data_IF_097379044719
#
_entry.id   IF_097379044719
#
_cell.length_a   1.000
_cell.length_b   1.000
_cell.length_c   1.000
_cell.angle_alpha   90.00
_cell.angle_beta   90.00
_cell.angle_gamma   90.00
#
_symmetry.space_group_name_H-M   'P 1'
#
loop_
_entity.id
_entity.type
_entity.pdbx_description
1 polymer ?
#
# COMPACT_ATOMS: atom_id res chain seq x y z
N UNK A 1 4.37 14.97 15.99
CA UNK A 1 3.28 13.70 15.35
C UNK A 1 2.87 12.69 16.30
N UNK A 2 3.43 11.74 16.98
CA UNK A 2 2.78 10.85 18.10
C UNK A 2 2.04 11.57 19.13
N UNK A 3 2.88 12.72 19.34
CA UNK A 3 1.91 13.34 20.20
C UNK A 3 0.49 14.30 19.90
N UNK A 4 -0.22 14.90 18.73
CA UNK A 4 -1.19 15.42 18.31
C UNK A 4 -2.32 13.81 17.98
N UNK A 5 -1.74 12.89 17.43
CA UNK A 5 -2.40 11.63 17.82
C UNK A 5 -2.78 10.87 18.90
N UNK A 6 -2.20 11.34 20.12
CA UNK A 6 -2.15 10.99 21.15
C UNK A 6 -3.42 12.25 22.20
N UNK A 7 -3.21 13.34 21.49
CA UNK A 7 -3.69 14.01 22.36
C UNK A 7 -5.47 14.27 21.55
N UNK A 8 -5.41 13.75 20.67
CA UNK A 8 -7.14 13.94 19.38
C UNK A 8 -7.44 12.67 19.97
N UNK A 9 -6.64 11.76 20.16
CA UNK A 9 -7.54 10.65 20.09
C UNK A 9 -8.88 10.04 20.62
N UNK A 10 -9.39 11.16 21.75
CA UNK A 10 -10.54 10.15 21.97
C UNK A 10 -11.31 10.51 21.00
N UNK A 11 -11.46 11.75 20.15
CA UNK A 11 -12.25 12.21 18.79
C UNK A 11 -11.93 11.63 17.63
N UNK A 12 -10.67 10.92 17.19
CA UNK A 12 -10.32 10.20 15.99
C UNK A 12 -11.05 8.78 16.73
N UNK A 13 -10.85 8.27 18.18
CA UNK A 13 -11.59 6.61 18.26
C UNK A 13 -12.56 6.94 18.24
N UNK A 14 -13.21 7.75 18.77
CA UNK A 14 -14.95 7.17 19.32
C UNK A 14 -15.24 7.49 17.89
N UNK A 15 -14.87 8.22 16.95
CA UNK A 15 -15.20 8.29 15.41
C UNK A 15 -15.01 7.60 14.63
N UNK A 16 -13.72 6.55 14.61
CA UNK A 16 -13.65 5.50 13.75
C UNK A 16 -13.82 4.34 14.24
N UNK A 17 -14.56 4.41 15.71
CA UNK A 17 -15.01 2.95 16.27
C UNK A 17 -16.71 3.04 16.10
N UNK A 18 -17.48 3.53 15.83
CA UNK A 18 -18.65 3.82 15.10
C UNK A 18 -18.53 3.14 13.55
N UNK A 19 -17.81 3.53 12.74
CA UNK A 19 -17.31 2.82 11.51
C UNK A 19 -17.38 1.78 11.62
N UNK A 20 -16.91 1.39 12.64
CA UNK A 20 -16.44 0.10 11.91
C UNK A 20 -17.49 -1.18 12.76
N UNK A 21 -18.21 -0.59 13.63
CA UNK A 21 -19.89 -1.39 14.31
C UNK A 21 -20.08 -1.72 12.99
N UNK A 22 -20.33 -0.53 12.10
CA UNK A 22 -21.36 -0.74 11.11
C UNK A 22 -20.66 -1.47 9.84
N UNK A 23 -19.50 -1.25 9.96
CA UNK A 23 -18.55 -2.14 8.32
C UNK A 23 -18.70 -3.19 8.94
N UNK A 24 -18.25 -3.72 10.20
CA UNK A 24 -18.18 -5.54 10.73
C UNK A 24 -19.61 -5.97 10.82
N UNK A 25 -20.49 -5.37 11.33
CA UNK A 25 -21.98 -5.92 11.37
C UNK A 25 -22.84 -6.28 9.77
N UNK A 26 -21.85 -5.78 8.74
CA UNK A 26 -22.72 -6.10 7.32
C UNK A 26 -21.48 -6.51 6.39
N UNK A 27 -20.41 -6.85 6.81
CA UNK A 27 -19.05 -7.29 5.65
C UNK A 27 -18.89 -8.74 6.29
N UNK A 28 -19.73 -9.66 6.03
CA UNK A 28 -19.59 -11.21 5.89
C UNK A 28 -18.63 -11.39 4.73
N UNK A 29 -17.42 -12.12 5.28
CA UNK A 29 -16.53 -13.02 3.93
C UNK A 29 -17.16 -13.38 2.62
N UNK A 30 -16.41 -12.58 1.23
CA UNK A 30 -16.38 -13.43 0.68
C UNK A 30 -15.79 -12.55 -0.69
N UNK A 31 -15.18 -12.39 -2.00
CA UNK A 31 -15.11 -12.06 -3.21
C UNK A 31 -14.69 -10.74 -3.58
N UNK A 32 -13.58 -9.93 -3.49
CA UNK A 32 -13.32 -8.55 -4.33
C UNK A 32 -13.21 -9.09 -5.82
N UNK A 33 -13.20 -10.02 -6.48
CA UNK A 33 -12.67 -10.06 -7.64
C UNK A 33 -13.73 -10.48 -8.86
N UNK A 34 -15.30 -10.87 -8.00
CA UNK A 34 -16.33 -11.29 -8.45
C UNK A 34 -17.25 -9.98 -8.76
N UNK A 35 -17.02 -9.31 -7.96
CA UNK A 35 -18.49 -7.88 -7.47
C UNK A 35 -18.04 -6.73 -8.61
N UNK A 36 -17.20 -6.81 -9.73
CA UNK A 36 -17.22 -6.00 -10.68
C UNK A 36 -18.96 -5.39 -11.56
N UNK A 37 -19.37 -6.86 -11.18
CA UNK A 37 -20.55 -6.95 -12.52
C UNK A 37 -22.20 -6.57 -11.30
N UNK A 38 -22.80 -5.69 -11.42
CA UNK A 38 -24.24 -5.76 -10.68
C UNK A 38 -24.57 -5.56 -9.39
N UNK A 39 -23.77 -4.83 -8.56
CA UNK A 39 -24.61 -4.85 -7.47
C UNK A 39 -25.22 -3.42 -7.20
N UNK A 40 -26.14 -2.67 -6.69
CA UNK A 40 -26.70 -1.82 -6.56
C UNK A 40 -25.56 -0.84 -5.77
N UNK A 41 -24.85 -0.03 -6.29
CA UNK A 41 -23.90 1.14 -5.49
C UNK A 41 -24.87 1.11 -3.92
N UNK A 42 -24.43 0.25 -3.20
CA UNK A 42 -24.56 0.62 -1.35
C UNK A 42 -23.96 1.47 -0.75
N UNK A 43 -24.68 1.93 0.14
CA UNK A 43 -24.10 2.66 1.21
C UNK A 43 -23.79 1.84 2.61
N UNK A 44 -22.77 2.23 2.69
CA UNK A 44 -21.72 1.03 3.51
C UNK A 44 -21.46 1.90 4.88
N UNK A 45 -21.00 3.06 4.87
CA UNK A 45 -20.58 3.92 6.12
C UNK A 45 -21.41 5.38 6.00
N UNK A 46 -20.97 5.61 7.31
CA UNK A 46 -21.96 7.11 7.57
C UNK A 46 -20.50 7.88 7.24
N UNK A 47 -20.37 9.02 6.81
CA UNK A 47 -18.75 10.08 7.25
C UNK A 47 -19.25 10.96 8.70
N UNK A 48 -18.11 11.83 8.80
CA UNK A 48 -18.17 12.60 9.77
C UNK A 48 -19.02 13.41 9.33
N UNK A 49 -19.74 14.06 8.83
CA UNK A 49 -20.65 15.18 8.49
C UNK A 49 -22.20 14.65 7.92
N UNK A 50 -22.54 13.38 8.43
CA UNK A 50 -23.63 12.56 8.18
C UNK A 50 -24.00 12.15 6.59
N UNK A 51 -23.16 12.29 5.20
CA UNK A 51 -23.27 11.98 4.13
C UNK A 51 -23.20 10.75 4.22
N UNK A 52 -23.74 10.08 3.04
CA UNK A 52 -23.37 8.29 3.25
C UNK A 52 -22.33 8.20 2.48
N UNK A 53 -21.37 7.41 2.63
CA UNK A 53 -20.13 6.76 1.30
C UNK A 53 -20.39 5.42 1.05
N UNK A 54 -20.64 5.16 -0.12
CA UNK A 54 -21.20 4.71 -0.82
C UNK A 54 -19.55 3.70 -1.09
N UNK A 55 -20.14 2.02 -1.27
CA UNK A 55 -19.19 1.50 -1.50
C UNK A 55 -18.19 1.58 -2.28
N UNK A 56 -18.99 2.07 -3.58
CA UNK A 56 -17.57 1.86 -4.95
C UNK A 56 -16.72 3.21 -4.93
N UNK A 57 -16.78 3.90 -3.91
CA UNK A 57 -16.34 5.08 -3.36
C UNK A 57 -14.58 4.69 -2.62
N UNK A 58 -15.07 3.64 -1.46
CA UNK A 58 -14.15 2.74 -1.01
C UNK A 58 -13.11 2.15 -2.02
N UNK A 59 -14.14 1.29 -2.59
CA UNK A 59 -13.56 0.09 -3.45
C UNK A 59 -12.43 1.02 -4.36
N UNK A 60 -12.97 2.17 -5.33
CA UNK A 60 -12.00 2.85 -6.11
C UNK A 60 -11.14 3.40 -5.28
N UNK A 61 -10.86 4.46 -4.30
CA UNK A 61 -10.07 4.62 -3.14
C UNK A 61 -8.85 3.61 -3.16
N UNK A 62 -9.36 2.09 -2.39
CA UNK A 62 -8.52 0.82 -2.01
C UNK A 62 -7.81 0.31 -3.43
N UNK A 63 -8.60 0.47 -4.85
CA UNK A 63 -7.76 -0.27 -6.00
C UNK A 63 -6.56 0.94 -6.07
N UNK A 64 -6.93 2.40 -5.64
CA UNK A 64 -6.23 3.56 -6.41
C UNK A 64 -4.96 3.75 -5.23
N UNK A 65 -4.73 2.82 -3.77
CA UNK A 65 -3.90 3.27 -2.84
C UNK A 65 -3.35 1.83 -2.74
N UNK A 66 -3.81 0.47 -3.56
CA UNK A 66 -3.17 -1.03 -3.24
C UNK A 66 -2.05 -0.85 -4.37
N UNK A 67 -1.95 0.03 -5.46
CA UNK A 67 -0.33 0.13 -5.99
C UNK A 67 -0.18 1.21 -6.06
N UNK A 68 1.21 1.54 -5.92
CA UNK A 68 2.33 2.40 -6.24
C UNK A 68 3.15 2.36 -8.05
N UNK A 69 3.80 3.75 -7.83
CA UNK A 69 4.71 3.26 -9.35
C UNK A 69 6.00 3.09 -9.35
N UNK A 70 6.47 2.28 -8.26
CA UNK A 70 7.90 1.60 -7.46
C UNK A 70 6.90 -0.32 -7.23
N UNK A 71 6.34 -0.55 -7.49
CA UNK A 71 5.52 -2.07 -7.44
C UNK A 71 5.65 -2.66 -8.94
N UNK A 72 6.17 -3.03 -8.55
CA UNK A 72 6.87 -4.24 -10.39
C UNK A 72 5.69 -5.75 -10.51
N UNK A 73 5.77 -5.73 -11.87
CA UNK A 73 4.37 -7.08 -12.77
C UNK A 73 5.78 -7.93 -13.31
N UNK A 74 6.73 -8.33 -11.82
CA UNK A 74 7.23 -9.64 -12.57
C UNK A 74 6.23 -10.79 -13.04
N UNK A 75 5.49 -11.19 -11.79
CA UNK A 75 4.88 -12.06 -11.77
C UNK A 75 3.52 -12.18 -12.38
N UNK A 76 3.55 -13.33 -13.28
CA UNK A 76 2.27 -13.45 -14.25
C UNK A 76 0.65 -13.84 -13.15
N UNK A 77 1.05 -14.16 -12.28
CA UNK A 77 0.10 -13.84 -11.08
C UNK A 77 -0.64 -12.70 -10.94
N UNK A 78 0.28 -11.58 -10.97
CA UNK A 78 -0.21 -10.06 -10.33
C UNK A 78 -1.09 -9.46 -11.20
N UNK A 79 -2.48 -9.51 -11.15
CA UNK A 79 -3.32 -8.97 -11.86
C UNK A 79 -3.33 -7.64 -11.76
N UNK A 80 -2.99 -7.10 -10.55
CA UNK A 80 -3.00 -5.28 -10.37
C UNK A 80 -1.61 -4.93 -10.91
N UNK A 81 -1.82 -3.84 -12.39
CA UNK A 81 -0.52 -2.79 -12.90
C UNK A 81 -0.30 -2.00 -12.00
N UNK A 82 1.03 -1.28 -11.83
CA UNK A 82 1.67 -0.42 -11.23
C UNK A 82 0.98 1.13 -11.78
N UNK A 83 0.18 1.89 -10.57
CA UNK A 83 -0.62 2.75 -10.42
C UNK A 83 0.55 3.62 -10.63
N UNK A 84 1.04 4.40 -11.59
CA UNK A 84 2.21 5.95 -11.57
C UNK A 84 1.22 7.22 -11.46
N UNK A 85 0.04 6.98 -11.09
CA UNK A 85 -0.46 8.23 -10.34
C UNK A 85 0.01 8.15 -8.80
N UNK A 86 -0.33 7.22 -8.06
CA UNK A 86 0.52 6.87 -6.97
C UNK A 86 1.64 7.07 -6.83
N UNK A 87 2.09 8.19 -6.90
CA UNK A 87 4.00 8.11 -6.16
C UNK A 87 4.26 7.87 -4.48
N UNK A 88 3.70 6.65 -4.12
CA UNK A 88 4.02 6.02 -2.78
C UNK A 88 3.33 6.43 -1.39
N UNK A 89 1.91 6.92 -1.80
CA UNK A 89 1.21 7.36 -0.63
C UNK A 89 1.33 5.96 0.86
N UNK A 90 1.38 4.91 0.19
CA UNK A 90 1.23 3.70 1.47
C UNK A 90 2.25 3.74 2.45
N UNK A 91 3.46 4.56 1.72
CA UNK A 91 5.34 4.42 2.21
C UNK A 91 5.32 5.00 3.17
N UNK A 92 4.36 6.67 2.52
CA UNK A 92 4.44 7.54 3.53
C UNK A 92 3.60 7.77 4.45
N UNK A 93 2.60 6.80 4.92
CA UNK A 93 1.18 6.39 5.66
C UNK A 93 1.95 5.47 6.76
N UNK A 94 2.58 4.36 5.86
CA UNK A 94 3.61 3.85 7.38
C UNK A 94 4.94 4.25 7.43
N UNK A 95 5.72 5.35 7.15
CA UNK A 95 6.58 5.53 7.72
C UNK A 95 6.04 6.80 8.68
N UNK A 96 4.62 7.49 8.93
CA UNK A 96 4.29 7.95 9.71
C UNK A 96 3.84 7.91 11.18
N UNK A 97 3.85 6.40 11.33
CA UNK A 97 3.86 5.58 12.30
C UNK A 97 2.41 5.50 12.38
N UNK A 98 1.18 5.91 11.78
CA UNK A 98 -0.08 5.80 11.66
C UNK A 98 -0.50 4.28 11.58
N UNK A 99 0.00 3.41 10.69
CA UNK A 99 -0.28 2.17 10.43
C UNK A 99 0.11 1.27 12.09
N UNK A 100 0.80 1.90 12.90
CA UNK A 100 0.95 1.37 14.01
C UNK A 100 -0.18 1.66 15.56
N UNK A 101 -0.92 2.84 14.95
CA UNK A 101 -1.99 3.63 15.61
C UNK A 101 -3.15 2.65 15.59
N UNK A 102 -3.30 2.09 13.62
CA UNK A 102 -4.66 1.46 13.30
C UNK A 102 -4.26 -0.14 13.89
N UNK A 103 -3.11 -0.24 13.75
CA UNK A 103 -2.75 -2.09 14.50
C UNK A 103 -3.51 -1.87 15.37
N UNK A 104 -2.80 -0.97 16.38
CA UNK A 104 -3.17 -1.15 17.72
C UNK A 104 -4.66 -1.02 18.18
N UNK A 105 -5.28 -0.03 17.11
CA UNK A 105 -6.72 0.09 17.59
C UNK A 105 -7.87 -1.21 16.60
N UNK A 106 -7.47 -1.63 15.50
CA UNK A 106 -8.50 -2.69 14.61
C UNK A 106 -7.69 -3.84 14.73
N UNK A 107 -7.18 -4.37 15.76
CA UNK A 107 -6.02 -5.66 15.67
C UNK A 107 -7.68 -6.68 15.96
N UNK A 108 -8.52 -6.94 16.50
CA UNK A 108 -8.86 -7.59 16.34
C UNK A 108 -9.77 -8.10 15.06
N UNK A 109 -10.26 -6.68 14.78
CA UNK A 109 -11.17 -6.80 13.30
C UNK A 109 -9.70 -7.44 12.15
N UNK A 110 -8.75 -6.73 12.01
CA UNK A 110 -7.92 -7.24 11.34
C UNK A 110 -7.17 -8.59 11.17
N UNK A 111 -7.43 -9.89 12.14
CA UNK A 111 -6.39 -10.60 12.58
C UNK A 111 -6.53 -11.36 11.90
N UNK A 112 -8.29 -11.80 11.18
CA UNK A 112 -8.12 -13.02 10.35
C UNK A 112 -7.70 -12.64 9.15
N UNK A 113 -7.52 -11.24 8.56
CA UNK A 113 -6.75 -11.17 7.28
C UNK A 113 -5.59 -11.10 7.27
N UNK A 114 -4.90 -11.17 8.49
CA UNK A 114 -3.37 -11.35 8.77
C UNK A 114 -3.03 -12.49 9.35
N UNK A 115 -4.14 -14.09 9.26
CA UNK A 115 -3.65 -15.81 9.72
C UNK A 115 -2.65 -16.12 8.57
N UNK A 116 -3.44 -15.65 7.35
CA UNK A 116 -2.71 -16.52 5.91
C UNK A 116 -1.52 -15.80 5.83
N UNK A 117 -1.23 -14.64 5.90
CA UNK A 117 -0.07 -13.62 6.10
C UNK A 117 1.11 -14.03 7.02
N UNK A 118 0.81 -14.15 8.00
CA UNK A 118 1.36 -15.10 9.40
C UNK A 118 1.89 -16.14 8.59
N UNK A 119 1.41 -17.20 8.16
CA UNK A 119 2.17 -18.23 7.77
C UNK A 119 2.88 -17.79 6.50
N UNK A 120 2.47 -17.57 5.54
CA UNK A 120 3.07 -17.19 4.23
C UNK A 120 5.27 -16.59 5.09
N UNK A 121 4.69 -15.56 5.70
CA UNK A 121 6.04 -14.93 6.76
C UNK A 121 6.88 -15.83 7.58
N UNK A 122 6.28 -16.67 8.34
CA UNK A 122 6.67 -17.84 8.78
C UNK A 122 7.60 -18.81 7.73
N UNK A 123 6.87 -19.42 6.81
CA UNK A 123 7.54 -20.51 5.76
C UNK A 123 9.15 -19.97 4.67
N UNK A 124 8.63 -18.24 4.60
CA UNK A 124 9.72 -17.66 3.47
C UNK A 124 10.73 -18.04 4.10
N UNK A 125 11.77 -18.13 2.87
CA UNK A 125 13.21 -18.49 3.15
C UNK A 125 13.33 -17.28 1.84
N UNK A 126 14.06 -16.14 2.05
CA UNK A 126 14.76 -15.49 1.32
C UNK A 126 15.68 -16.29 0.19
N UNK A 127 15.41 -15.48 -1.61
CA UNK A 127 16.49 -16.15 -2.43
C UNK A 127 18.00 -16.78 -2.94
N UNK A 128 17.91 -17.91 -2.76
CA UNK A 128 19.34 -18.57 -2.79
C UNK A 128 19.50 -19.27 -4.35
N UNK A 129 20.35 -19.20 -4.98
CA UNK A 129 20.87 -18.61 -6.13
C UNK A 129 20.87 -20.46 -6.44
N UNK A 130 20.45 -21.28 -7.28
CA UNK A 130 20.54 -22.67 -7.32
C UNK A 130 22.10 -23.85 -7.59
N UNK A 131 23.03 -22.61 -8.39
CA UNK A 131 24.14 -23.61 -8.61
C UNK A 131 25.16 -22.70 -7.60
N UNK A 132 24.89 -21.49 -7.11
CA UNK A 132 26.37 -21.56 -6.33
C UNK A 132 24.86 -20.44 -4.91
N UNK A 133 25.48 -21.09 -3.61
CA UNK A 133 24.57 -20.60 -2.82
C UNK A 133 25.03 -19.16 -2.21
N UNK A 134 26.49 -18.85 -2.71
CA UNK A 134 26.71 -17.33 -1.85
C UNK A 134 26.24 -16.28 -3.00
N UNK A 135 25.33 -16.53 -3.98
CA UNK A 135 24.74 -15.47 -4.45
C UNK A 135 23.13 -15.97 -4.16
N UNK A 136 22.82 -14.75 -2.92
CA UNK A 136 22.11 -14.66 -2.36
C UNK A 136 21.10 -13.66 -2.10
N UNK A 137 19.87 -13.62 -1.54
CA UNK A 137 19.16 -12.18 -1.36
C UNK A 137 19.89 -11.84 0.51
N UNK A 138 20.29 -12.50 1.31
CA UNK A 138 21.16 -12.80 2.60
C UNK A 138 21.82 -12.25 2.57
N UNK A 139 23.09 -12.71 1.58
CA UNK A 139 24.24 -11.84 1.61
C UNK A 139 24.48 -10.67 0.82
N UNK A 140 23.43 -10.14 0.05
CA UNK A 140 22.84 -9.04 -0.25
C UNK A 140 22.49 -7.74 0.97
N UNK A 141 21.57 -8.02 1.68
CA UNK A 141 20.93 -7.93 2.48
C UNK A 141 21.91 -7.64 3.88
N UNK A 142 23.13 -8.53 4.23
CA UNK A 142 24.27 -8.71 5.04
C UNK A 142 25.06 -7.21 4.84
N UNK A 143 25.31 -6.94 3.93
CA UNK A 143 25.95 -5.67 3.00
C UNK A 143 25.03 -4.63 3.24
N UNK A 144 24.10 -4.34 2.67
CA UNK A 144 23.25 -3.03 2.43
C UNK A 144 22.44 -2.53 2.92
N UNK A 145 21.91 -3.96 3.88
CA UNK A 145 20.30 -3.21 4.41
C UNK A 145 20.41 -4.26 5.89
N UNK A 146 21.27 -4.15 6.49
CA UNK A 146 21.72 -5.32 7.93
C UNK A 146 20.28 -5.32 8.67
N UNK A 147 19.94 -4.34 8.94
CA UNK A 147 17.87 -3.88 9.53
C UNK A 147 17.31 -4.28 8.87
N UNK A 148 17.02 -5.29 7.42
CA UNK A 148 16.37 -6.17 7.22
C UNK A 148 15.85 -7.06 7.97
N UNK A 149 17.32 -7.68 7.85
CA UNK A 149 17.36 -9.39 8.02
C UNK A 149 17.17 -9.22 9.89
N UNK A 150 17.67 -7.99 10.65
CA UNK A 150 17.00 -7.98 12.32
C UNK A 150 15.47 -7.95 11.97
N UNK A 151 14.87 -7.40 11.49
CA UNK A 151 13.31 -7.21 10.99
C UNK A 151 12.74 -8.64 10.90
N UNK A 152 13.18 -9.57 9.59
CA UNK A 152 12.81 -10.31 9.31
C UNK A 152 13.18 -11.77 10.35
N UNK A 153 14.39 -11.76 10.82
CA UNK A 153 14.68 -12.98 11.96
C UNK A 153 13.62 -12.60 13.35
N UNK A 154 13.12 -11.39 13.66
CA UNK A 154 12.64 -11.18 14.39
C UNK A 154 10.90 -11.34 14.46
N UNK A 155 10.63 -11.21 13.13
CA UNK A 155 8.98 -11.46 12.36
C UNK A 155 9.07 -13.08 12.52
N UNK A 156 9.98 -13.76 11.84
CA UNK A 156 9.89 -15.11 11.84
C UNK A 156 10.06 -15.42 13.14
N UNK A 157 10.40 -15.03 14.25
CA UNK A 157 10.60 -15.73 15.71
C UNK A 157 9.22 -15.39 16.43
N UNK A 158 8.49 -14.85 15.98
CA UNK A 158 7.11 -14.90 16.30
C UNK A 158 6.66 -15.96 16.69
N UNK A 159 5.91 -16.31 18.05
CA UNK A 159 4.96 -17.95 17.79
C UNK A 159 3.46 -17.43 17.66
N UNK A 160 2.88 -16.34 17.56
CA UNK A 160 1.37 -15.89 17.58
C UNK A 160 1.53 -14.86 16.53
N UNK A 161 0.40 -14.34 15.75
CA UNK A 161 -0.53 -12.98 15.36
C UNK A 161 -0.82 -12.16 16.59
N UNK A 162 0.24 -11.46 17.05
CA UNK A 162 0.15 -10.27 17.77
C UNK A 162 0.10 -8.99 17.20
N UNK A 163 0.28 -7.59 17.92
CA UNK A 163 0.36 -6.16 17.53
C UNK A 163 2.16 -6.21 17.08
N UNK A 164 2.97 -7.06 17.98
CA UNK A 164 4.32 -6.87 17.77
C UNK A 164 4.30 -7.20 15.81
N UNK A 165 3.92 -8.54 15.62
CA UNK A 165 3.87 -8.36 14.53
C UNK A 165 3.67 -7.83 13.11
N UNK A 166 2.24 -7.33 13.44
CA UNK A 166 1.93 -6.33 12.15
C UNK A 166 2.88 -5.30 12.30
N UNK A 167 3.38 -4.53 13.56
CA UNK A 167 4.31 -3.59 13.28
C UNK A 167 5.48 -3.97 12.92
N UNK A 168 6.21 -4.85 13.46
CA UNK A 168 7.44 -5.24 12.52
C UNK A 168 7.64 -6.06 10.64
N UNK A 169 6.18 -5.78 10.34
CA UNK A 169 5.84 -6.44 9.00
C UNK A 169 5.23 -5.02 8.34
N UNK A 170 5.06 -3.91 9.46
CA UNK A 170 4.64 -2.54 8.50
C UNK A 170 6.25 -1.96 8.46
N UNK A 171 7.69 -1.62 9.77
CA UNK A 171 8.72 -1.58 9.60
C UNK A 171 9.86 -2.52 8.30
N UNK A 172 9.16 -3.38 7.94
CA UNK A 172 10.21 -4.20 6.82
C UNK A 172 9.01 -4.04 5.98
N UNK A 173 7.88 -3.43 5.73
CA UNK A 173 7.28 -2.66 4.35
C UNK A 173 7.99 -1.71 3.88
N UNK A 174 8.43 -0.69 4.64
CA UNK A 174 8.99 0.57 4.90
C UNK A 174 10.62 0.38 4.25
N UNK A 175 11.31 -0.83 4.97
CA UNK A 175 12.39 -0.88 4.59
C UNK A 175 12.52 -1.53 2.99
N UNK A 176 11.66 -2.52 2.90
CA UNK A 176 11.36 -3.00 1.01
C UNK A 176 11.53 -1.42 0.29
N UNK A 177 10.65 -0.54 0.91
CA UNK A 177 10.56 0.60 0.14
C UNK A 177 11.70 1.44 -0.12
N UNK A 178 12.50 1.20 0.52
CA UNK A 178 14.21 1.73 0.79
C UNK A 178 15.03 1.11 -0.17
N UNK A 179 14.97 -0.40 -0.16
CA UNK A 179 15.49 -1.34 -1.52
C UNK A 179 14.76 -2.08 -1.67
N UNK A 180 14.17 -1.78 -3.01
CA UNK A 180 13.21 -2.21 -3.49
C UNK A 180 13.79 -3.68 -4.18
N UNK A 181 12.85 -4.46 -4.51
CA UNK A 181 13.01 -6.10 -4.72
C UNK A 181 13.55 -6.28 -6.22
N UNK A 182 13.56 -5.19 -6.98
CA UNK A 182 13.79 -5.32 -8.48
C UNK A 182 15.57 -4.96 -8.04
N UNK A 183 15.77 -3.53 -7.45
CA UNK A 183 17.34 -3.60 -7.04
C UNK A 183 18.08 -4.49 -6.51
N UNK A 184 17.45 -5.76 -5.66
CA UNK A 184 17.81 -6.72 -5.19
C UNK A 184 18.14 -7.59 -6.48
N UNK A 185 17.27 -7.44 -7.56
CA UNK A 185 16.76 -8.79 -8.28
C UNK A 185 18.55 -7.86 -9.06
N UNK A 186 18.44 -6.99 -10.02
CA UNK A 186 19.97 -6.86 -10.55
C UNK A 186 21.32 -6.86 -9.54
N UNK A 187 21.18 -6.95 -8.47
CA UNK A 187 22.21 -7.08 -7.92
C UNK A 187 23.13 -8.29 -7.51
N UNK A 188 21.57 -9.57 -7.53
CA UNK A 188 21.94 -10.99 -8.00
C UNK A 188 21.84 -11.05 -9.26
N UNK A 189 21.51 -11.00 -10.16
CA UNK A 189 22.33 -11.05 -11.81
C UNK A 189 23.48 -10.49 -12.02
N UNK A 190 23.61 -9.22 -11.24
CA UNK A 190 25.58 -8.76 -11.39
C UNK A 190 26.45 -10.02 -10.74
N UNK A 191 25.98 -10.24 -9.45
CA UNK A 191 26.70 -11.44 -9.00
C UNK A 191 26.60 -12.58 -10.19
N UNK A 192 25.75 -13.08 -10.57
CA UNK A 192 25.74 -14.21 -11.35
C UNK A 192 26.47 -14.09 -12.46
N UNK A 193 26.35 -13.17 -13.26
CA UNK A 193 27.00 -12.73 -14.14
C UNK A 193 28.68 -12.60 -14.20
N UNK A 194 28.73 -11.76 -12.94
CA UNK A 194 30.12 -11.68 -12.90
C UNK A 194 31.16 -13.22 -12.33
N UNK A 195 30.41 -14.10 -11.70
CA UNK A 195 30.92 -15.13 -11.38
C UNK A 195 30.94 -16.02 -12.29
N UNK A 196 30.24 -16.03 -13.38
CA UNK A 196 30.02 -16.63 -14.73
C UNK A 196 29.34 -18.20 -14.35
N UNK A 197 28.82 -18.39 -13.32
CA UNK A 197 27.56 -19.09 -13.27
C UNK A 197 26.50 -19.74 -14.15
N UNK A 198 26.00 -20.97 -14.32
CA UNK A 198 25.13 -21.19 -14.70
C UNK A 198 23.78 -20.08 -14.25
N UNK A 199 22.79 -19.73 -14.94
CA UNK A 199 21.85 -18.72 -14.93
C UNK A 199 20.51 -19.33 -14.29
N UNK A 200 20.22 -19.36 -13.30
CA UNK A 200 19.02 -19.77 -12.65
C UNK A 200 17.73 -18.92 -13.33
N UNK A 201 16.78 -19.65 -13.78
CA UNK A 201 15.26 -19.54 -14.19
C UNK A 201 14.42 -18.43 -13.78
N UNK A 202 14.45 -18.93 -12.18
CA UNK A 202 13.78 -18.39 -10.72
C UNK A 202 14.10 -17.03 -10.83
N UNK A 203 15.37 -16.68 -10.90
CA UNK A 203 16.14 -15.31 -10.39
C UNK A 203 15.44 -13.94 -11.99
N UNK A 204 14.66 -14.87 -13.12
CA UNK A 204 14.51 -14.26 -14.15
C UNK A 204 12.90 -14.08 -14.58
N UNK A 205 12.39 -15.29 -14.06
CA UNK A 205 10.78 -15.28 -13.96
C UNK A 205 10.11 -15.28 -12.12
N UNK A 206 10.80 -15.63 -11.17
CA UNK A 206 10.09 -15.59 -10.09
C UNK A 206 10.01 -14.19 -9.23
N UNK A 207 9.05 -13.90 -8.43
CA UNK A 207 9.26 -12.81 -7.68
C UNK A 207 10.31 -12.87 -6.61
N UNK A 208 10.95 -12.17 -6.04
CA UNK A 208 12.20 -11.94 -4.95
C UNK A 208 11.50 -11.32 -4.22
N UNK A 209 10.49 -10.29 -4.21
CA UNK A 209 9.97 -9.59 -3.12
C UNK A 209 9.88 -10.41 -1.81
N UNK A 210 9.86 -9.72 -0.53
CA UNK A 210 9.51 -10.51 0.93
C UNK A 210 7.93 -11.27 0.45
N UNK A 211 8.11 -12.63 0.87
CA UNK A 211 6.89 -13.42 1.20
C UNK A 211 6.28 -13.61 -0.07
N UNK A 212 6.68 -12.76 -0.95
CA UNK A 212 5.60 -12.84 -2.84
C UNK A 212 4.52 -11.79 -2.87
N UNK A 213 4.91 -10.49 -2.01
CA UNK A 213 4.04 -9.69 -1.69
C UNK A 213 4.52 -8.19 -2.42
N UNK A 214 3.84 -8.49 -3.33
CA UNK A 214 4.26 -7.13 -4.49
C UNK A 214 3.73 -5.58 -4.41
N UNK A 215 2.86 -5.59 -3.65
CA UNK A 215 1.58 -4.28 -3.60
C UNK A 215 1.31 -3.97 -2.06
N UNK A 216 0.89 -2.70 -1.58
CA UNK A 216 -0.01 -2.97 -0.66
C UNK A 216 -0.52 -3.77 -0.12
N UNK A 217 -1.62 -4.42 -1.14
CA UNK A 217 -2.93 -5.22 -0.80
C UNK A 217 -2.09 -6.72 -0.45
N UNK A 218 -1.05 -6.91 -1.27
CA UNK A 218 -0.69 -8.03 -0.46
C UNK A 218 -0.14 -8.26 0.63
N UNK A 219 0.81 -7.59 1.16
CA UNK A 219 1.27 -6.78 2.40
C UNK A 219 0.13 -6.90 3.36
N UNK A 220 -0.71 -5.80 3.21
CA UNK A 220 -1.84 -5.78 4.18
C UNK A 220 -2.81 -6.35 4.18
N UNK A 221 -3.40 -6.80 3.14
CA UNK A 221 -4.53 -7.02 2.71
C UNK A 221 -5.87 -6.05 2.27
N UNK A 222 -7.14 -6.37 1.73
CA UNK A 222 -8.11 -5.55 1.57
C UNK A 222 -8.82 -5.04 2.35
N UNK A 223 -8.88 -5.46 3.41
CA UNK A 223 -9.30 -5.21 4.95
C UNK A 223 -8.84 -3.77 5.26
N UNK A 224 -7.88 -3.50 5.55
CA UNK A 224 -6.77 -2.79 5.89
C UNK A 224 -6.88 -1.50 5.10
N UNK A 225 -6.47 -1.95 3.84
CA UNK A 225 -6.35 -1.03 2.70
C UNK A 225 -8.01 -0.07 2.53
N UNK A 226 -9.00 -1.04 2.76
CA UNK A 226 -10.57 -0.68 2.76
C UNK A 226 -10.63 0.74 3.71
N UNK A 227 -9.97 0.18 5.31
CA UNK A 227 -9.77 0.87 6.24
C UNK A 227 -9.37 2.19 5.93
N UNK A 228 -7.86 2.22 5.54
CA UNK A 228 -6.98 3.25 5.11
C UNK A 228 -7.77 4.18 4.06
N UNK A 229 -8.52 3.63 3.46
CA UNK A 229 -9.63 4.80 2.14
C UNK A 229 -10.34 5.47 2.94
N UNK A 230 -10.96 4.66 3.83
CA UNK A 230 -12.29 5.33 4.65
C UNK A 230 -11.82 6.74 5.40
N UNK A 231 -10.31 6.12 6.11
CA UNK A 231 -10.03 7.08 6.80
C UNK A 231 -9.71 8.44 5.90
N UNK A 232 -8.98 8.42 5.03
CA UNK A 232 -8.68 9.30 3.80
C UNK A 232 -9.75 10.12 3.66
N UNK A 233 -11.20 9.37 3.06
CA UNK A 233 -12.26 10.05 2.88
C UNK A 233 -12.80 10.69 3.97
N UNK A 234 -12.91 10.34 4.92
CA UNK A 234 -13.58 11.36 5.93
C UNK A 234 -12.51 12.05 6.64
N UNK A 235 -11.08 12.12 6.68
CA UNK A 235 -10.48 12.94 6.65
C UNK A 235 -10.14 14.53 5.55
N UNK A 236 -10.72 13.83 4.42
CA UNK A 236 -11.02 14.84 3.34
C UNK A 236 -12.19 15.83 3.27
N UNK A 237 -13.30 15.41 4.19
CA UNK A 237 -14.29 16.28 4.27
C UNK A 237 -14.07 17.06 5.79
N UNK A 238 -13.35 16.63 6.60
CA UNK A 238 -12.74 17.30 8.07
C UNK A 238 -11.38 18.09 7.45
N UNK A 239 -10.95 18.32 6.31
CA UNK A 239 -10.41 19.09 6.03
C UNK A 239 -10.80 20.12 5.09
N UNK A 240 -12.12 19.88 3.95
CA UNK A 240 -12.87 20.71 3.44
C UNK A 240 -13.93 21.15 4.49
N UNK A 241 -13.88 21.05 5.56
CA UNK A 241 -14.79 21.93 7.14
C UNK A 241 -13.73 22.99 7.31
N UNK A 242 -12.46 22.62 7.31
CA UNK A 242 -11.70 23.42 8.14
C UNK A 242 -11.27 24.44 6.84
N UNK A 243 -11.90 24.34 5.71
CA UNK A 243 -11.48 25.59 4.79
C UNK A 243 -10.03 25.12 3.91
N UNK A 244 -9.68 23.88 3.77
CA UNK A 244 -8.34 23.62 2.76
C UNK A 244 -9.45 23.40 1.71
N UNK A 245 -8.57 23.83 0.24
CA UNK A 245 -9.31 23.63 -1.00
C UNK A 245 -8.33 22.81 -1.87
N UNK A 246 -8.94 22.09 -2.69
CA UNK A 246 -7.98 21.39 -3.65
C UNK A 246 -8.91 21.40 -4.78
N UNK A 247 -8.82 21.87 -5.91
CA UNK A 247 -9.72 21.84 -7.46
C UNK A 247 -9.31 20.64 -8.38
N UNK A 248 -10.42 20.32 -8.95
CA UNK A 248 -10.19 19.22 -9.66
C UNK A 248 -9.07 19.25 -10.75
N UNK A 249 -9.11 20.25 -11.04
CA UNK A 249 -7.72 20.82 -12.46
C UNK A 249 -6.64 20.38 -11.52
N UNK A 250 -6.43 20.75 -10.08
CA UNK A 250 -5.16 21.05 -9.52
C UNK A 250 -4.83 19.33 -9.09
N UNK A 251 -6.15 18.69 -8.90
CA UNK A 251 -6.02 17.04 -8.62
C UNK A 251 -5.37 16.64 -10.24
N UNK A 252 -5.75 16.91 -11.05
CA UNK A 252 -5.40 16.78 -12.29
C UNK A 252 -4.28 16.35 -12.91
N UNK A 253 -3.61 18.27 -12.77
CA UNK A 253 -2.37 18.22 -12.64
C UNK A 253 -1.07 17.98 -11.79
N UNK A 254 -1.90 17.08 -10.49
CA UNK A 254 -0.75 16.57 -9.87
C UNK A 254 -0.63 14.97 -9.95
N UNK A 255 -2.00 14.52 -11.11
CA UNK A 255 -1.87 13.39 -11.19
C UNK A 255 -0.89 13.07 -12.66
N UNK A 256 -1.09 14.39 -13.42
CA UNK A 256 -0.16 14.35 -14.65
C UNK A 256 1.26 14.66 -13.77
N UNK A 257 1.58 14.98 -13.19
CA UNK A 257 3.16 15.44 -12.59
C UNK A 257 3.13 14.14 -12.01
N UNK A 258 2.83 13.71 -11.61
CA UNK A 258 3.02 11.73 -10.83
C UNK A 258 3.43 11.20 -11.89
N UNK A 259 2.80 10.94 -13.02
CA UNK A 259 2.83 10.46 -14.05
C UNK A 259 4.14 10.23 -14.74
N UNK A 260 4.41 11.56 -15.07
CA UNK A 260 5.54 12.47 -15.75
C UNK A 260 6.98 11.97 -14.74
N UNK A 261 6.47 11.90 -13.45
CA UNK A 261 7.76 11.98 -12.28
C UNK A 261 8.33 10.14 -12.26
N UNK A 262 7.62 9.05 -12.91
CA UNK A 262 7.45 8.25 -12.46
C UNK A 262 8.12 6.96 -14.21
N UNK A 263 8.13 7.83 -15.29
CA UNK A 263 8.37 7.61 -16.17
C UNK A 263 10.16 8.16 -16.89
N UNK A 264 10.74 7.12 -17.82
CA UNK A 264 11.62 8.16 -17.70
C UNK A 264 11.67 8.48 -19.65
N UNK A 265 12.37 8.81 -19.67
CA UNK A 265 12.41 10.17 -20.62
C UNK A 265 11.85 9.65 -22.40
N UNK A 266 12.15 8.56 -22.60
CA UNK A 266 11.71 8.16 -23.60
C UNK A 266 10.25 7.45 -23.82
N UNK A 267 9.87 7.40 -22.42
CA UNK A 267 8.33 6.77 -22.37
C UNK A 267 7.26 8.18 -21.89
N UNK A 268 8.13 9.11 -21.81
CA UNK A 268 7.21 10.88 -21.67
C UNK A 268 7.22 10.82 -23.02
N UNK A 269 7.95 10.55 -24.29
CA UNK A 269 7.12 10.78 -25.69
C UNK A 269 5.62 10.43 -25.65
N UNK A 270 5.11 9.23 -24.81
CA UNK A 270 3.89 8.80 -25.50
C UNK A 270 3.17 9.02 -24.02
N UNK A 271 3.26 9.95 -23.26
CA UNK A 271 2.39 10.27 -21.99
C UNK A 271 1.08 10.43 -22.10
N UNK A 272 0.41 10.95 -23.11
CA UNK A 272 -0.95 10.59 -23.21
C UNK A 272 -1.43 9.10 -23.27
N UNK A 273 -0.31 7.86 -23.85
CA UNK A 273 -0.85 6.51 -23.70
C UNK A 273 -0.76 5.99 -22.74
N UNK A 274 0.39 6.07 -21.99
CA UNK A 274 0.30 6.03 -20.35
C UNK A 274 -0.78 6.71 -19.69
N UNK A 275 -1.27 7.64 -19.72
CA UNK A 275 -2.16 8.14 -19.13
C UNK A 275 -3.39 7.62 -18.95
N UNK A 276 -3.77 7.19 -20.23
CA UNK A 276 -5.23 6.57 -20.65
C UNK A 276 -5.08 4.83 -20.42
N UNK A 277 -3.91 4.23 -20.62
CA UNK A 277 -3.24 2.81 -19.83
C UNK A 277 -3.42 2.78 -18.32
N UNK A 278 -2.92 3.65 -17.49
CA UNK A 278 -3.08 3.55 -16.20
C UNK A 278 -4.34 4.04 -15.63
N UNK A 279 -5.28 5.01 -16.10
CA UNK A 279 -7.21 5.43 -16.15
C UNK A 279 -7.82 3.53 -16.07
N UNK A 280 -7.63 2.91 -17.10
CA UNK A 280 -7.69 2.04 -17.50
C UNK A 280 -7.71 0.92 -17.17
N UNK A 281 -6.62 0.81 -16.69
CA UNK A 281 -5.95 -0.51 -15.30
C UNK A 281 -6.62 -0.05 -13.99
N UNK A 282 -7.02 1.34 -13.44
CA UNK A 282 -7.69 1.43 -12.52
C UNK A 282 -9.15 1.29 -12.16
N UNK A 283 -9.49 1.42 -14.10
CA UNK A 283 -10.87 0.84 -13.92
C UNK A 283 -11.92 2.16 -13.61
N UNK A 284 -11.09 3.36 -13.79
CA UNK A 284 -11.42 4.98 -13.58
C UNK A 284 -11.60 5.94 -14.97
N UNK A 285 -12.56 6.54 -15.19
CA UNK A 285 -12.53 7.74 -15.92
C UNK A 285 -11.68 8.97 -15.70
N UNK A 286 -11.31 9.85 -15.90
CA UNK A 286 -10.24 10.97 -15.59
C UNK A 286 -10.48 11.30 -14.73
N UNK A 287 -12.13 11.60 -14.72
CA UNK A 287 -13.11 12.56 -13.73
C UNK A 287 -12.89 11.93 -12.18
N UNK A 288 -13.43 10.62 -12.06
CA UNK A 288 -12.86 9.69 -10.97
C UNK A 288 -11.69 9.98 -10.45
N UNK A 289 -10.95 8.96 -11.49
CA UNK A 289 -9.33 9.31 -10.60
C UNK A 289 -8.83 10.54 -10.02
N UNK A 290 -9.59 11.59 -11.01
CA UNK A 290 -9.35 12.81 -10.39
C UNK A 290 -9.66 13.29 -9.12
N UNK A 291 -10.74 13.10 -8.97
CA UNK A 291 -11.78 13.34 -7.74
C UNK A 291 -11.25 12.50 -6.52
N UNK A 292 -10.90 11.18 -6.77
CA UNK A 292 -10.10 9.91 -5.75
C UNK A 292 -8.71 10.57 -5.01
N UNK A 293 -7.82 11.20 -6.03
CA UNK A 293 -6.50 12.26 -5.55
C UNK A 293 -6.94 13.24 -5.06
N UNK A 294 -7.89 14.36 -5.56
CA UNK A 294 -8.34 15.36 -4.41
C UNK A 294 -8.42 14.83 -3.51
N UNK A 295 -9.09 13.97 -2.83
CA UNK A 295 -9.55 13.64 -1.32
C UNK A 295 -8.03 13.31 -0.99
N UNK A 296 -7.34 12.59 -1.59
CA UNK A 296 -5.79 11.94 -0.98
C UNK A 296 -5.30 13.71 -1.00
N UNK A 297 -5.26 14.13 -1.51
CA UNK A 297 -4.69 16.04 -1.56
C UNK A 297 -4.92 16.40 -0.43
N UNK A 298 -6.32 16.45 -0.44
CA UNK A 298 -7.21 17.14 1.15
C UNK A 298 -6.63 16.63 2.44
N UNK A 299 -6.51 15.54 2.11
CA UNK A 299 -6.15 14.79 3.60
C UNK A 299 -4.33 14.83 3.95
N UNK A 300 -3.62 14.99 2.65
CA UNK A 300 -2.54 15.31 2.93
C UNK A 300 -1.97 16.94 3.28
N UNK A 301 -2.56 17.95 2.99
CA UNK A 301 -2.73 19.09 2.96
C UNK A 301 -3.18 19.26 4.60
N UNK A 302 -4.10 18.63 4.82
CA UNK A 302 -4.45 18.85 6.68
C UNK A 302 -3.57 18.19 7.51
N UNK A 303 -3.43 16.94 7.09
CA UNK A 303 -2.09 16.21 7.70
C UNK A 303 -0.92 17.24 8.17
N UNK A 304 -0.24 17.78 7.22
CA UNK A 304 0.75 18.34 6.87
C UNK A 304 0.73 19.33 7.77
N UNK A 305 -0.41 20.46 7.85
CA UNK A 305 -0.16 21.41 8.41
C UNK A 305 -0.71 21.19 10.13
N UNK A 306 -1.38 19.96 10.31
CA UNK A 306 -1.73 19.70 11.44
C UNK A 306 -0.41 19.48 12.30
N UNK A 307 0.53 18.16 11.51
CA UNK A 307 1.71 18.04 11.90
C UNK A 307 2.41 18.85 12.13
N UNK A 308 2.87 20.08 11.39
CA UNK A 308 3.32 21.50 11.67
C UNK A 308 3.26 22.32 12.45
N UNK A 309 1.96 21.72 13.37
CA UNK A 309 1.41 22.87 14.26
C UNK A 309 1.46 22.14 15.93
N UNK A 310 2.36 21.21 15.50
CA UNK A 310 2.08 20.45 17.08
C UNK A 310 3.79 19.86 17.69
#
# INVERSE_FOLDING_TARGET
MLRFFRKYQKIFFIFIAFVIIVTFSFFGTQGVLERVNKVKDKDVAVAIDGSKIKLSEIQKMSIFLATDSQDISYSSKNHLRPNLFNNGFMKDFFRSDLSKVFFEKYFNELKPSFENKFDKVKRYSPFVHLYDPSISARSIYERYAPNVLEILNELKSQKELNLKFLNLLSDLYVEQMRFPSETMRRLLIFQEQQKKVQQDPRLYQDSIAFFGFENALDWFGIDFIDLVSEFIINTSIVAEKKGYVVTLEEAKSDLMTNLNSSLDDKAKTQIDTYYKNVLHNLSMDEKVAAKTWQKVMLYKKYFIDVSNNT
#
